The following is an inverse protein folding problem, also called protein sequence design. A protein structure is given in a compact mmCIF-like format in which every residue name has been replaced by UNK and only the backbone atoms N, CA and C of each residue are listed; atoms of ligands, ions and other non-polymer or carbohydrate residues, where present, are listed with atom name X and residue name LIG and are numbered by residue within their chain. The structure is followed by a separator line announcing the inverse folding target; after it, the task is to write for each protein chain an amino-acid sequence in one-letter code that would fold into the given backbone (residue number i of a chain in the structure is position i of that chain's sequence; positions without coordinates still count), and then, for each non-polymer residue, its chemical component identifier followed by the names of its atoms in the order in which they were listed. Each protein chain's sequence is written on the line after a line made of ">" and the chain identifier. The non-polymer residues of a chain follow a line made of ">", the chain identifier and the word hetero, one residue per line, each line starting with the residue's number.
data_IF_711586516308
#
_entry.id   IF_711586516308
#
_cell.length_a   1.000
_cell.length_b   1.000
_cell.length_c   1.000
_cell.angle_alpha   90.00
_cell.angle_beta   90.00
_cell.angle_gamma   90.00
#
_symmetry.space_group_name_H-M   'P 1'
#
loop_
_entity.id
_entity.type
_entity.pdbx_description
1 polymer ?
#
# COMPACT_ATOMS: atom_id res chain seq x y z
N UNK A 1 8.45 16.75 -1.83
CA UNK A 1 7.75 16.27 -0.73
C UNK A 1 6.17 15.38 -1.64
N UNK A 2 6.73 13.93 -0.78
CA UNK A 2 5.47 13.02 -1.79
C UNK A 2 4.40 13.02 -0.87
N UNK A 3 3.49 12.39 -1.90
CA UNK A 3 1.96 12.07 -1.22
C UNK A 3 1.91 11.36 0.15
N UNK A 4 2.38 10.63 0.23
CA UNK A 4 2.61 9.23 1.17
C UNK A 4 3.57 9.64 2.27
N UNK A 5 4.67 10.21 2.08
CA UNK A 5 5.44 10.48 3.06
C UNK A 5 4.70 11.23 4.56
N UNK A 6 3.84 11.92 4.52
CA UNK A 6 2.91 12.82 5.40
C UNK A 6 1.74 11.98 5.60
N UNK A 7 1.46 10.32 5.10
CA UNK A 7 0.78 10.04 5.62
C UNK A 7 0.24 9.08 6.60
N UNK A 8 -1.10 9.90 7.32
CA UNK A 8 -1.06 8.91 8.91
C UNK A 8 -1.61 7.51 8.70
N UNK A 9 -2.02 7.01 7.45
CA UNK A 9 -2.37 5.41 7.27
C UNK A 9 -2.20 5.52 5.63
N UNK A 10 -1.44 3.99 5.14
CA UNK A 10 -1.55 4.05 4.07
C UNK A 10 -1.97 2.36 3.70
N UNK A 11 -2.19 2.00 2.84
CA UNK A 11 -3.04 1.19 2.27
C UNK A 11 -2.89 0.82 0.74
N UNK A 12 -3.14 -0.20 0.73
CA UNK A 12 -3.09 -1.16 -0.89
C UNK A 12 -4.66 -0.91 -1.12
N UNK A 13 -5.04 -0.49 -2.68
CA UNK A 13 -6.10 -0.55 -2.98
C UNK A 13 -5.84 -1.26 -4.42
N UNK A 14 -7.43 -1.29 -4.46
CA UNK A 14 -7.22 -2.11 -6.10
C UNK A 14 -7.43 -0.54 -7.23
N UNK A 15 -6.98 -0.87 -8.30
CA UNK A 15 -7.23 0.02 -9.51
C UNK A 15 -8.35 0.06 -9.78
N UNK A 16 -8.96 -1.45 -9.99
CA UNK A 16 -10.34 -1.46 -11.18
C UNK A 16 -11.42 -1.10 -9.80
N UNK A 17 -11.59 -1.32 -8.59
CA UNK A 17 -13.47 -1.31 -7.41
C UNK A 17 -12.28 0.26 -6.30
N UNK A 18 -11.27 -0.01 -6.74
CA UNK A 18 -10.44 1.13 -5.88
C UNK A 18 -10.96 0.76 -3.97
N UNK A 19 -11.09 -0.65 -4.18
CA UNK A 19 -11.40 -1.28 -3.16
C UNK A 19 -10.03 -1.62 -1.86
N UNK A 20 -10.33 -1.33 -0.83
CA UNK A 20 -9.29 -1.27 0.33
C UNK A 20 -8.56 -2.95 0.76
N UNK A 21 -7.62 -3.31 -0.34
CA UNK A 21 -7.43 -4.98 -0.69
C UNK A 21 -6.71 -4.72 1.05
N UNK A 22 -5.69 -4.01 1.72
CA UNK A 22 -5.19 -3.98 2.41
C UNK A 22 -4.55 -2.30 3.36
N UNK A 23 -4.68 -2.62 4.56
CA UNK A 23 -3.99 -1.44 5.18
C UNK A 23 -2.73 -1.76 5.88
N UNK A 24 -1.87 -0.83 5.78
CA UNK A 24 -0.45 -1.38 6.49
C UNK A 24 -0.72 -0.80 7.90
N UNK A 25 -0.16 -1.93 8.56
CA UNK A 25 -0.25 -1.41 10.47
C UNK A 25 0.52 -0.31 10.88
N UNK A 26 1.91 -0.53 10.12
CA UNK A 26 3.05 0.33 10.71
C UNK A 26 3.03 1.75 10.30
N UNK A 27 3.71 2.59 11.08
CA UNK A 27 4.07 3.91 10.55
C UNK A 27 5.64 3.82 9.52
N UNK A 28 5.12 3.95 8.36
CA UNK A 28 6.42 4.37 6.98
C UNK A 28 7.25 5.80 7.45
N UNK A 29 7.90 5.94 6.27
CA UNK A 29 9.25 7.06 6.77
C UNK A 29 9.73 6.54 5.72
N UNK A 30 9.91 7.86 4.43
CA UNK A 30 10.98 7.46 3.19
C UNK A 30 10.01 8.23 2.22
N UNK A 31 11.13 8.19 1.06
CA UNK A 31 9.82 8.76 -0.04
C UNK A 31 9.05 7.78 -0.19
N UNK A 32 8.25 8.30 -1.20
CA UNK A 32 6.59 7.60 -1.74
C UNK A 32 6.82 6.09 -2.27
N UNK A 33 8.38 6.12 -3.21
CA UNK A 33 8.94 4.88 -3.75
C UNK A 33 9.42 3.45 -2.49
N UNK A 34 9.91 4.48 -1.37
CA UNK A 34 10.81 3.48 -0.70
C UNK A 34 9.18 2.82 0.39
N UNK A 35 8.02 3.55 0.47
CA UNK A 35 6.79 3.48 1.19
C UNK A 35 6.06 2.10 0.34
N UNK A 36 5.91 2.60 -0.93
CA UNK A 36 5.41 1.71 -1.90
C UNK A 36 6.21 0.65 -2.13
N UNK A 37 7.53 0.37 -1.62
CA UNK A 37 8.09 -0.90 -2.00
C UNK A 37 7.63 -1.82 -1.11
N UNK A 38 7.68 -1.02 0.82
CA UNK A 38 7.40 -1.78 1.91
C UNK A 38 6.14 -2.34 1.88
N UNK A 39 5.22 -1.36 1.46
CA UNK A 39 3.84 -1.64 1.85
C UNK A 39 3.54 -3.40 0.95
N UNK A 40 4.12 -3.25 -0.53
CA UNK A 40 4.08 -4.57 -1.33
C UNK A 40 4.47 -5.50 -0.98
N UNK A 41 5.76 -5.32 -0.48
CA UNK A 41 6.65 -6.39 0.41
C UNK A 41 5.93 -7.03 1.28
N UNK A 42 5.54 -6.35 2.01
CA UNK A 42 5.08 -6.69 2.96
C UNK A 42 3.31 -7.37 2.99
N UNK A 43 2.93 -6.88 1.90
CA UNK A 43 1.60 -7.26 1.93
C UNK A 43 1.58 -8.73 0.69
N UNK A 44 2.55 -8.97 -0.09
CA UNK A 44 3.08 -10.04 -0.79
C UNK A 44 3.88 -11.41 0.20
N UNK A 45 4.47 -10.80 1.52
CA UNK A 45 4.59 -11.85 2.41
C UNK A 45 3.72 -12.60 3.31
N UNK A 46 2.20 -12.15 2.90
CA UNK A 46 1.06 -11.99 3.87
C UNK A 46 -0.02 -13.03 2.84
N UNK A 47 0.35 -13.59 1.77
CA UNK A 47 -0.67 -14.49 1.29
C UNK A 47 0.34 -14.38 -0.27
N UNK A 48 0.24 -15.99 -0.75
CA UNK A 48 0.97 -16.32 -2.00
C UNK A 48 -0.32 -15.43 -3.01
N UNK A 49 -1.65 -15.63 -2.58
CA UNK A 49 -2.82 -14.95 -3.36
C UNK A 49 -2.67 -13.67 -3.80
N UNK A 50 -2.11 -12.88 -2.86
CA UNK A 50 -1.45 -11.08 -2.60
C UNK A 50 -0.56 -10.98 -4.17
N UNK A 51 0.18 -12.16 -4.83
CA UNK A 51 0.44 -11.18 -6.10
C UNK A 51 0.08 -11.03 -7.16
N UNK A 52 -1.08 -11.83 -7.40
CA UNK A 52 -1.99 -11.33 -8.87
C UNK A 52 -2.81 -10.42 -8.26
N UNK A 53 -3.19 -10.04 -7.11
CA UNK A 53 -3.83 -8.64 -6.34
C UNK A 53 -2.85 -7.27 -6.49
N UNK A 54 -1.31 -7.71 -6.47
CA UNK A 54 -0.60 -6.78 -6.27
C UNK A 54 -0.28 -6.57 -8.23
N UNK A 55 -0.75 -6.80 -9.06
CA UNK A 55 -0.23 -6.41 -10.49
C UNK A 55 -1.73 -5.50 -10.41
N UNK A 56 -2.80 -5.73 -10.00
CA UNK A 56 -4.06 -4.25 -9.72
C UNK A 56 -3.90 -3.48 -8.75
N UNK A 57 -3.48 -3.69 -7.83
CA UNK A 57 -3.29 -2.82 -6.65
C UNK A 57 -2.14 -1.88 -6.89
N UNK A 58 -2.51 -0.40 -6.00
CA UNK A 58 -1.04 0.67 -5.84
C UNK A 58 -1.80 0.74 -4.03
N UNK A 59 -0.21 1.64 -3.83
CA UNK A 59 -0.53 1.56 -2.62
C UNK A 59 -0.77 3.35 -2.73
N UNK A 60 -1.71 3.44 -1.85
CA UNK A 60 -2.27 5.14 -1.67
C UNK A 60 -2.75 5.16 0.16
N UNK A 61 -2.82 6.56 0.25
CA UNK A 61 -3.23 7.19 1.42
C UNK A 61 -4.43 6.74 1.73
N UNK A 62 -5.26 6.51 3.29
CA UNK A 62 -6.70 6.55 3.51
C UNK A 62 -6.64 7.30 4.36
N UNK A 63 -7.49 8.66 3.73
CA UNK A 63 -7.89 9.45 4.24
C UNK A 63 -9.31 8.60 5.11
N UNK A 64 -9.76 9.26 6.45
CA UNK A 64 -11.12 8.77 6.76
C UNK A 64 -11.64 9.75 6.31
#
# INVERSE_FOLDING_TARGET
>A
MGKLESAEKIGLKEKATNKILAVYPYKVTGTDAEIIKIVRDWYYQQSCAAEDQLLTAHVDVLTE
#
